data_IF_486441436182
#
_entry.id   IF_486441436182
#
_cell.length_a   1.000
_cell.length_b   1.000
_cell.length_c   1.000
_cell.angle_alpha   90.00
_cell.angle_beta   90.00
_cell.angle_gamma   90.00
#
_symmetry.space_group_name_H-M   'P 1'
#
loop_
_entity.id
_entity.type
_entity.pdbx_description
1 polymer ?
#
# COMPACT_ATOMS: atom_id res chain seq x y z
N UNK A 1 -46.63 0.58 43.17
CA UNK A 1 -45.30 1.08 41.95
C UNK A 1 -46.37 1.06 40.46
N UNK A 2 -45.83 2.25 39.50
CA UNK A 2 -46.69 2.52 38.88
C UNK A 2 -46.48 2.08 37.27
N UNK A 3 -47.39 1.15 36.83
CA UNK A 3 -47.78 0.74 34.98
C UNK A 3 -48.15 1.83 34.40
N UNK A 4 -48.12 2.46 33.33
CA UNK A 4 -48.31 3.27 32.72
C UNK A 4 -49.84 2.25 31.94
N UNK A 5 -51.34 2.97 31.33
CA UNK A 5 -51.94 2.92 30.48
C UNK A 5 -52.79 3.58 29.83
N UNK A 6 -52.69 4.46 29.36
CA UNK A 6 -53.65 5.14 28.50
C UNK A 6 -53.75 4.70 26.95
N UNK A 7 -54.23 3.91 26.32
CA UNK A 7 -54.73 4.16 24.68
C UNK A 7 -56.19 5.09 25.00
N UNK A 8 -56.27 5.61 23.48
CA UNK A 8 -57.66 5.66 23.10
C UNK A 8 -57.62 6.50 21.76
N UNK A 9 -57.26 5.17 20.51
CA UNK A 9 -58.81 5.60 19.57
C UNK A 9 -58.34 6.59 19.05
N UNK A 10 -58.73 6.66 17.14
CA UNK A 10 -59.93 6.30 16.43
C UNK A 10 -58.95 6.22 15.05
N UNK A 11 -60.03 5.65 14.40
CA UNK A 11 -59.56 5.01 12.56
C UNK A 11 -61.12 5.48 11.63
N UNK A 12 -60.23 4.92 10.61
CA UNK A 12 -61.37 4.87 9.02
C UNK A 12 -61.33 6.40 8.47
N UNK A 13 -61.03 6.31 7.63
CA UNK A 13 -61.55 6.45 6.52
C UNK A 13 -60.93 7.18 5.18
N UNK A 14 -61.10 6.27 3.94
CA UNK A 14 -60.76 5.89 2.46
C UNK A 14 -60.50 7.50 1.82
N UNK A 15 -59.86 7.54 0.55
CA UNK A 15 -59.99 7.76 -0.85
C UNK A 15 -60.88 8.61 -1.17
N UNK A 16 -61.39 9.68 -1.95
CA UNK A 16 -61.37 10.14 -3.45
C UNK A 16 -60.65 11.24 -3.87
N UNK A 17 -60.36 11.08 -5.17
CA UNK A 17 -60.76 12.26 -6.32
C UNK A 17 -59.67 13.16 -6.64
N UNK A 18 -58.96 12.91 -8.19
CA UNK A 18 -58.86 13.98 -9.32
C UNK A 18 -57.44 14.84 -9.40
N UNK A 19 -56.85 14.76 -10.80
CA UNK A 19 -56.16 15.62 -11.24
C UNK A 19 -56.51 17.00 -11.20
N UNK A 20 -56.05 17.69 -12.22
CA UNK A 20 -54.64 18.02 -12.65
C UNK A 20 -54.29 19.86 -13.04
N UNK A 21 -52.92 20.14 -13.21
CA UNK A 21 -52.32 21.12 -14.30
C UNK A 21 -51.61 21.81 -12.81
N UNK A 22 -50.42 22.62 -13.34
CA UNK A 22 -49.07 22.76 -13.64
C UNK A 22 -49.32 24.71 -13.24
N UNK A 23 -47.49 24.62 -12.05
CA UNK A 23 -47.88 26.19 -11.75
C UNK A 23 -46.28 26.04 -10.89
N UNK A 24 -45.10 26.08 -11.70
CA UNK A 24 -43.94 26.47 -10.53
C UNK A 24 -43.95 28.00 -10.74
N UNK A 25 -43.74 28.52 -9.28
CA UNK A 25 -42.65 29.40 -9.17
C UNK A 25 -42.60 29.87 -7.54
N UNK A 26 -41.81 29.88 -7.18
CA UNK A 26 -41.32 30.81 -5.72
C UNK A 26 -40.10 30.25 -5.04
N UNK A 27 -38.72 30.83 -5.31
CA UNK A 27 -37.77 31.24 -5.06
C UNK A 27 -38.02 31.87 -3.33
N UNK A 28 -37.45 31.30 -2.46
CA UNK A 28 -37.16 31.92 -0.95
C UNK A 28 -35.92 32.34 -0.84
N UNK A 29 -35.76 33.44 -0.54
CA UNK A 29 -34.69 34.47 -0.72
C UNK A 29 -33.18 34.07 0.61
N UNK A 30 -32.18 33.54 0.45
CA UNK A 30 -31.09 33.23 1.57
C UNK A 30 -30.46 34.08 2.04
N UNK A 31 -30.52 34.09 3.32
CA UNK A 31 -29.46 35.34 4.06
C UNK A 31 -28.28 35.46 3.86
N UNK A 32 -27.78 36.82 3.61
CA UNK A 32 -26.87 37.30 3.56
C UNK A 32 -25.95 36.69 4.72
N UNK A 33 -24.78 35.77 4.28
CA UNK A 33 -23.46 35.74 5.26
C UNK A 33 -22.47 36.31 5.04
N UNK A 34 -21.71 37.11 5.81
CA UNK A 34 -20.57 37.95 5.27
C UNK A 34 -19.44 37.26 4.92
N UNK A 35 -19.10 37.71 3.60
CA UNK A 35 -17.71 37.34 2.88
C UNK A 35 -16.49 36.87 3.63
N UNK A 36 -16.10 36.33 4.18
CA UNK A 36 -15.03 36.09 5.03
C UNK A 36 -14.13 35.00 4.81
N UNK A 37 -14.36 34.65 3.68
CA UNK A 37 -13.18 32.89 3.45
C UNK A 37 -12.25 33.41 3.06
N UNK A 38 -10.70 33.64 4.05
CA UNK A 38 -9.27 33.24 3.85
C UNK A 38 -9.27 31.62 3.55
N UNK A 39 -8.98 31.41 2.69
CA UNK A 39 -8.25 29.64 3.16
C UNK A 39 -7.39 29.52 4.04
N UNK A 40 -7.67 29.18 4.97
CA UNK A 40 -7.06 29.02 6.08
C UNK A 40 -6.19 27.04 6.49
N UNK A 41 -5.26 26.85 5.57
CA UNK A 41 -4.56 25.72 5.37
C UNK A 41 -3.58 25.06 4.44
N UNK A 42 -3.42 26.00 3.26
CA UNK A 42 -2.60 25.36 2.43
C UNK A 42 -1.12 25.75 2.46
N UNK A 43 -0.53 24.75 1.50
CA UNK A 43 1.12 25.24 1.84
C UNK A 43 1.31 25.98 0.69
N UNK A 44 1.94 27.36 1.52
CA UNK A 44 2.81 28.83 0.75
C UNK A 44 3.27 28.39 0.18
N UNK A 45 4.30 27.65 0.56
CA UNK A 45 5.71 27.01 -0.47
C UNK A 45 6.07 25.30 -0.32
N UNK A 46 6.40 25.04 -0.98
CA UNK A 46 7.27 23.76 -1.22
C UNK A 46 8.47 24.27 -1.38
N UNK A 47 9.87 23.24 -0.36
CA UNK A 47 10.91 23.30 -0.82
C UNK A 47 11.64 22.12 -0.83
N UNK A 48 12.93 21.83 -1.80
CA UNK A 48 13.31 20.16 -1.89
C UNK A 48 14.47 20.39 -1.18
N UNK A 49 14.62 19.33 -0.42
CA UNK A 49 17.05 19.49 -0.07
C UNK A 49 17.22 19.18 -1.01
N UNK A 50 17.11 19.14 -2.07
CA UNK A 50 17.83 18.95 -3.74
C UNK A 50 16.68 19.36 -4.86
N UNK A 51 17.61 20.20 -5.73
CA UNK A 51 17.39 21.24 -6.83
C UNK A 51 17.71 20.33 -7.87
N UNK A 52 18.80 19.63 -7.66
CA UNK A 52 19.59 19.02 -9.15
C UNK A 52 20.08 17.41 -8.12
N UNK A 53 20.07 16.99 -9.64
CA UNK A 53 20.52 15.70 -8.90
C UNK A 53 21.61 14.82 -10.48
N UNK A 54 22.43 14.72 -9.89
CA UNK A 54 23.43 13.95 -11.36
C UNK A 54 23.52 12.29 -10.37
N UNK A 55 23.21 11.21 -11.47
CA UNK A 55 22.50 9.63 -10.61
C UNK A 55 23.37 9.04 -11.85
N UNK A 56 24.26 7.90 -11.60
CA UNK A 56 24.49 6.39 -11.70
C UNK A 56 22.59 5.66 -12.60
N UNK A 57 22.96 5.04 -13.23
CA UNK A 57 21.76 4.00 -13.19
C UNK A 57 21.61 2.69 -11.98
N UNK A 58 20.72 2.50 -11.90
CA UNK A 58 20.24 1.79 -10.40
C UNK A 58 20.39 3.12 -9.31
N UNK A 59 21.01 4.11 -9.23
CA UNK A 59 21.39 4.99 -8.03
C UNK A 59 20.13 5.13 -7.71
N UNK A 60 19.66 5.26 -6.44
CA UNK A 60 18.63 6.11 -5.55
C UNK A 60 19.07 7.30 -4.47
N UNK A 61 18.09 8.07 -4.94
CA UNK A 61 17.88 9.28 -3.57
C UNK A 61 16.39 9.61 -2.82
N UNK A 62 16.79 9.58 -1.38
CA UNK A 62 15.23 9.93 -1.05
C UNK A 62 15.22 11.52 -1.34
N UNK A 63 14.22 12.23 -1.85
CA UNK A 63 14.07 13.47 -1.75
C UNK A 63 12.96 13.61 -0.61
N UNK A 64 13.07 15.13 0.37
CA UNK A 64 12.67 15.33 0.94
C UNK A 64 11.70 16.81 0.61
N UNK A 65 10.34 16.76 0.61
CA UNK A 65 9.77 18.06 0.91
C UNK A 65 9.44 18.72 2.18
N UNK A 66 10.04 19.97 2.12
CA UNK A 66 10.18 20.89 3.20
C UNK A 66 8.90 21.47 2.90
N UNK A 67 7.72 21.46 3.97
CA UNK A 67 6.55 22.56 4.27
C UNK A 67 6.78 23.35 5.08
N UNK A 68 6.32 24.47 4.91
CA UNK A 68 5.99 25.72 6.55
C UNK A 68 5.40 25.08 7.11
N UNK A 69 5.93 25.43 8.53
CA UNK A 69 5.36 24.64 10.15
C UNK A 69 3.75 24.84 10.50
N UNK A 70 3.26 25.70 9.50
CA UNK A 70 1.45 26.44 9.79
C UNK A 70 0.99 25.65 8.34
N UNK A 71 1.54 24.74 7.39
CA UNK A 71 0.72 23.67 6.82
C UNK A 71 -0.06 23.07 7.84
N UNK A 72 -1.73 23.32 7.39
CA UNK A 72 -2.42 22.19 8.13
C UNK A 72 -2.35 20.31 7.41
N UNK A 73 -1.78 20.68 6.14
CA UNK A 73 -2.36 19.48 5.34
C UNK A 73 -0.75 19.65 4.74
N UNK A 74 -0.02 18.45 5.76
CA UNK A 74 1.89 18.10 5.21
C UNK A 74 2.06 17.03 3.80
N UNK A 75 0.54 16.88 3.39
CA UNK A 75 0.71 15.78 2.18
C UNK A 75 1.18 16.54 0.99
N UNK A 76 2.05 15.49 0.72
CA UNK A 76 3.60 15.54 -1.01
C UNK A 76 2.77 15.15 -2.06
N UNK A 77 2.25 15.44 -2.84
CA UNK A 77 1.96 14.47 -4.24
C UNK A 77 3.72 14.53 -4.78
N UNK A 78 4.22 13.38 -5.34
CA UNK A 78 5.34 13.31 -6.43
C UNK A 78 4.70 12.85 -7.85
N UNK A 79 5.79 13.59 -8.94
CA UNK A 79 5.35 12.87 -9.71
C UNK A 79 6.90 12.80 -10.98
N UNK A 80 6.82 12.06 -11.58
CA UNK A 80 7.99 12.29 -12.54
C UNK A 80 8.06 12.61 -14.00
N UNK A 81 8.49 13.36 -14.55
CA UNK A 81 7.89 13.62 -16.09
C UNK A 81 8.40 12.54 -16.71
N UNK A 82 9.42 11.79 -16.51
CA UNK A 82 9.49 10.79 -17.28
C UNK A 82 10.31 9.46 -16.58
N UNK A 83 9.14 8.57 -16.08
CA UNK A 83 9.68 7.41 -15.01
C UNK A 83 9.90 6.37 -15.65
N UNK A 84 10.54 6.51 -17.33
CA UNK A 84 11.44 5.20 -17.62
C UNK A 84 12.97 5.95 -17.60
N UNK A 85 13.50 7.14 -17.37
CA UNK A 85 14.42 8.05 -16.83
C UNK A 85 15.03 7.46 -15.57
N UNK A 86 13.66 8.03 -14.54
CA UNK A 86 14.09 8.34 -13.27
C UNK A 86 12.02 8.13 -12.59
N UNK A 87 12.03 7.10 -12.17
CA UNK A 87 10.67 7.13 -11.12
C UNK A 87 11.17 7.73 -10.07
N UNK A 88 9.92 8.25 -8.99
CA UNK A 88 9.66 8.54 -7.23
C UNK A 88 8.56 8.08 -6.77
N UNK A 89 8.30 7.46 -6.20
CA UNK A 89 7.73 6.62 -5.39
C UNK A 89 6.78 7.78 -4.55
N UNK A 90 5.77 7.21 -3.95
CA UNK A 90 4.39 8.54 -3.20
C UNK A 90 5.04 9.26 -1.99
N UNK A 91 6.21 8.37 -1.34
CA UNK A 91 6.94 8.87 -0.56
C UNK A 91 8.47 9.79 -0.68
N UNK A 92 8.96 9.84 -2.09
CA UNK A 92 10.20 10.73 -2.65
C UNK A 92 11.00 10.05 -3.14
N UNK A 93 10.94 8.51 -2.61
CA UNK A 93 11.98 7.52 -2.98
C UNK A 93 12.38 7.73 -4.65
N UNK A 94 13.64 8.10 -4.91
CA UNK A 94 14.07 8.62 -6.64
C UNK A 94 14.59 7.29 -7.18
N UNK A 95 14.66 6.33 -8.09
CA UNK A 95 15.92 5.14 -9.09
C UNK A 95 15.51 5.92 -10.13
N UNK A 96 16.83 6.03 -10.29
CA UNK A 96 17.42 6.02 -11.76
C UNK A 96 17.34 5.11 -12.74
N UNK A 97 16.81 4.64 -13.92
CA UNK A 97 16.64 3.92 -14.69
C UNK A 97 17.36 3.92 -15.81
N UNK A 98 17.43 4.34 -16.58
CA UNK A 98 18.06 4.45 -17.90
C UNK A 98 18.48 6.12 -18.35
N UNK A 99 19.50 5.92 -18.78
CA UNK A 99 20.10 7.19 -19.68
C UNK A 99 19.17 8.38 -19.71
N UNK A 100 19.17 9.70 -19.00
CA UNK A 100 18.68 11.18 -19.86
C UNK A 100 18.32 11.69 -18.56
N UNK A 101 17.22 12.76 -18.92
CA UNK A 101 16.91 13.21 -17.73
C UNK A 101 15.41 13.27 -17.58
N UNK A 102 14.79 13.77 -16.09
CA UNK A 102 13.47 13.53 -16.04
C UNK A 102 13.91 14.89 -14.47
N UNK A 103 12.39 15.39 -14.89
CA UNK A 103 11.59 16.69 -13.62
C UNK A 103 10.97 15.63 -12.24
N UNK A 104 11.43 15.52 -11.48
CA UNK A 104 10.49 15.12 -10.41
C UNK A 104 10.16 16.68 -9.66
N UNK A 105 8.30 16.18 -9.54
CA UNK A 105 7.61 17.78 -9.17
C UNK A 105 7.23 17.16 -7.53
N UNK A 106 7.75 17.50 -6.57
CA UNK A 106 6.16 17.81 -5.48
C UNK A 106 5.64 18.86 -5.40
N UNK A 107 4.72 17.95 -4.76
CA UNK A 107 3.16 19.42 -4.84
C UNK A 107 2.89 19.15 -3.63
N UNK A 108 1.86 20.38 -3.00
CA UNK A 108 1.07 20.49 -1.74
C UNK A 108 0.01 21.50 -2.18
N UNK A 109 -0.86 20.98 -3.05
CA UNK A 109 -2.24 21.87 -3.35
C UNK A 109 -1.57 23.21 -4.02
N UNK A 110 -1.48 24.34 -3.66
CA UNK A 110 -1.34 25.60 -5.14
C UNK A 110 0.45 25.25 -5.30
N UNK A 111 1.10 25.12 -4.38
CA UNK A 111 2.66 25.31 -4.09
C UNK A 111 3.37 24.18 -4.76
N UNK A 112 4.07 24.08 -5.39
CA UNK A 112 4.90 22.79 -5.86
C UNK A 112 7.04 23.12 -6.02
N UNK A 113 7.47 22.34 -5.88
CA UNK A 113 8.87 22.32 -6.03
C UNK A 113 9.37 20.93 -7.02
N UNK A 114 10.45 21.68 -8.12
CA UNK A 114 11.21 20.45 -8.95
C UNK A 114 12.20 20.58 -8.37
N UNK A 115 12.95 19.09 -8.41
CA UNK A 115 14.46 18.36 -8.62
C UNK A 115 14.61 18.03 -10.23
N UNK A 116 15.80 18.67 -10.86
CA UNK A 116 16.06 18.15 -12.15
C UNK A 116 16.99 16.62 -11.99
N UNK A 117 16.38 15.88 -12.50
CA UNK A 117 17.86 14.34 -12.37
C UNK A 117 18.27 14.03 -13.57
N UNK A 118 19.49 14.42 -13.51
CA UNK A 118 20.26 13.63 -14.46
C UNK A 118 21.12 12.25 -14.50
N UNK A 119 20.66 11.21 -15.27
CA UNK A 119 20.98 9.73 -15.40
C UNK A 119 21.66 9.65 -16.48
N UNK A 120 22.87 9.87 -16.18
CA UNK A 120 24.35 9.76 -16.91
C UNK A 120 25.93 8.86 -16.86
N UNK A 121 25.64 8.55 -15.55
CA UNK A 121 26.70 7.70 -15.36
C UNK A 121 26.71 6.39 -15.07
N UNK A 122 27.50 5.63 -14.92
CA UNK A 122 27.97 4.02 -15.07
C UNK A 122 26.90 3.49 -14.50
N UNK A 123 26.29 2.15 -15.19
CA UNK A 123 25.53 1.42 -14.23
C UNK A 123 25.77 0.87 -13.02
N UNK A 124 25.64 0.91 -11.89
CA UNK A 124 25.76 0.23 -10.43
C UNK A 124 25.40 -1.16 -11.05
N UNK A 125 26.04 -2.09 -10.66
CA UNK A 125 25.56 -3.31 -10.50
C UNK A 125 25.15 -3.35 -9.36
N UNK A 126 24.09 -4.67 -9.16
CA UNK A 126 23.53 -4.68 -7.72
C UNK A 126 23.97 -5.94 -7.59
N UNK A 127 24.08 -6.22 -6.35
CA UNK A 127 23.72 -7.61 -5.59
C UNK A 127 23.63 -8.54 -6.01
N UNK A 128 23.60 -9.55 -6.24
CA UNK A 128 22.56 -10.37 -6.39
C UNK A 128 21.35 -10.63 -5.79
N UNK A 129 20.26 -11.03 -5.88
CA UNK A 129 19.44 -10.94 -5.02
C UNK A 129 19.30 -12.60 -4.39
N UNK A 130 19.70 -12.63 -2.96
CA UNK A 130 19.70 -14.43 -2.47
C UNK A 130 18.38 -14.43 -1.26
N UNK A 131 17.63 -15.25 -2.07
CA UNK A 131 16.39 -14.86 -1.17
C UNK A 131 16.34 -16.44 -0.17
N UNK A 132 16.12 -16.68 0.91
CA UNK A 132 16.67 -17.70 1.57
C UNK A 132 15.37 -17.95 2.50
N UNK A 133 14.57 -19.29 2.52
CA UNK A 133 13.43 -20.02 3.10
C UNK A 133 13.70 -20.59 4.03
N UNK A 134 13.17 -20.50 5.54
CA UNK A 134 13.52 -21.27 6.48
C UNK A 134 12.44 -21.55 7.63
N UNK A 135 12.18 -22.75 7.42
CA UNK A 135 10.88 -23.45 7.32
C UNK A 135 10.21 -23.39 6.42
N UNK A 136 8.55 -23.76 6.47
CA UNK A 136 7.58 -23.96 5.82
C UNK A 136 6.35 -24.43 5.94
N UNK A 137 5.27 -24.37 5.06
CA UNK A 137 3.92 -25.04 5.15
C UNK A 137 4.11 -26.33 4.06
N UNK A 138 3.44 -27.29 4.22
CA UNK A 138 3.39 -28.35 3.85
C UNK A 138 1.90 -28.52 2.94
N UNK A 139 1.52 -28.33 2.21
CA UNK A 139 0.15 -28.70 1.76
C UNK A 139 -0.65 -30.00 1.76
N UNK A 140 0.34 -30.81 2.19
CA UNK A 140 -0.70 -31.95 2.50
C UNK A 140 -0.69 -32.57 3.77
N UNK A 141 0.29 -31.49 4.64
CA UNK A 141 -0.21 -31.81 6.26
C UNK A 141 -0.03 -30.47 7.08
N UNK A 142 -1.04 -30.73 7.89
CA UNK A 142 -1.15 -29.80 8.72
C UNK A 142 -0.23 -29.59 9.88
N UNK A 143 0.52 -28.53 10.14
CA UNK A 143 1.34 -28.73 11.41
C UNK A 143 1.12 -27.27 12.08
N UNK A 144 0.23 -27.51 13.10
CA UNK A 144 -0.43 -25.96 13.65
C UNK A 144 0.87 -25.26 14.49
N UNK A 145 2.44 -25.66 14.69
CA UNK A 145 3.44 -24.91 15.06
C UNK A 145 4.59 -24.85 13.58
N UNK A 146 3.98 -25.12 12.96
CA UNK A 146 4.76 -24.86 11.26
C UNK A 146 4.98 -23.32 11.58
N UNK A 147 6.43 -22.75 11.07
CA UNK A 147 6.49 -21.45 10.85
C UNK A 147 7.43 -21.61 10.13
N UNK A 148 7.63 -19.91 9.02
CA UNK A 148 8.30 -20.22 8.02
C UNK A 148 8.83 -18.78 8.06
N UNK A 149 9.88 -18.65 7.56
CA UNK A 149 11.09 -17.13 7.49
C UNK A 149 11.71 -16.97 6.01
N UNK A 150 10.49 -15.70 5.38
CA UNK A 150 11.92 -15.73 4.04
C UNK A 150 12.81 -14.54 4.42
N UNK A 151 13.74 -14.86 4.10
CA UNK A 151 15.10 -13.80 4.60
C UNK A 151 15.59 -13.01 2.55
N UNK A 152 15.62 -11.61 2.73
CA UNK A 152 16.53 -11.31 1.35
C UNK A 152 17.30 -10.11 1.48
N UNK A 153 18.21 -9.91 0.80
CA UNK A 153 19.34 -8.90 0.76
C UNK A 153 18.31 -7.60 0.79
N UNK A 154 17.39 -7.36 -1.05
CA UNK A 154 17.14 -6.11 -1.42
C UNK A 154 16.18 -6.49 -2.05
N UNK A 155 15.28 -5.60 -2.67
CA UNK A 155 13.92 -5.81 -3.22
C UNK A 155 14.68 -5.72 -5.07
N UNK A 156 13.79 -6.48 -5.56
CA UNK A 156 13.97 -6.48 -7.04
C UNK A 156 13.42 -5.16 -7.31
N UNK A 157 14.34 -4.87 -8.81
CA UNK A 157 14.14 -3.60 -9.26
C UNK A 157 13.49 -3.63 -10.47
N UNK A 158 13.44 -4.59 -11.23
CA UNK A 158 13.13 -4.80 -12.58
C UNK A 158 11.64 -6.26 -12.67
N UNK A 159 10.95 -6.33 -13.39
CA UNK A 159 10.25 -7.44 -14.06
C UNK A 159 11.34 -8.79 -13.68
N UNK A 160 12.47 -9.04 -14.21
CA UNK A 160 13.10 -9.73 -14.78
C UNK A 160 14.07 -10.10 -13.66
N UNK A 161 14.17 -9.40 -12.62
CA UNK A 161 14.95 -9.85 -11.39
C UNK A 161 13.66 -10.77 -10.35
N UNK A 162 12.47 -9.55 -10.53
CA UNK A 162 11.21 -10.53 -9.88
C UNK A 162 10.93 -11.53 -10.26
N UNK A 163 11.10 -11.96 -11.43
CA UNK A 163 11.38 -13.08 -12.07
C UNK A 163 12.08 -14.33 -11.45
N UNK A 164 13.25 -13.87 -11.76
CA UNK A 164 14.67 -14.85 -10.85
C UNK A 164 14.57 -14.87 -9.61
N UNK A 165 14.00 -13.90 -9.10
CA UNK A 165 13.73 -14.48 -6.92
C UNK A 165 12.69 -15.31 -7.26
N UNK A 166 11.34 -15.35 -7.85
CA UNK A 166 10.15 -16.05 -8.26
C UNK A 166 10.75 -17.53 -8.63
N UNK A 167 11.47 -17.57 -9.44
CA UNK A 167 12.06 -19.08 -9.68
C UNK A 167 12.85 -19.76 -8.59
N UNK A 168 13.43 -19.08 -7.88
CA UNK A 168 14.24 -19.80 -6.59
C UNK A 168 13.45 -19.98 -5.23
N UNK A 169 12.02 -19.06 -4.93
CA UNK A 169 10.98 -18.97 -3.84
C UNK A 169 9.45 -19.41 -3.86
N UNK A 170 9.05 -19.15 -5.69
CA UNK A 170 7.67 -18.84 -5.66
C UNK A 170 7.22 -20.56 -5.70
N UNK A 171 7.89 -21.79 -6.00
CA UNK A 171 7.11 -22.78 -5.73
C UNK A 171 7.34 -23.38 -4.38
N UNK A 172 7.19 -22.61 -3.22
CA UNK A 172 6.31 -23.09 -1.89
C UNK A 172 5.66 -22.12 -1.50
N UNK A 173 4.68 -22.10 -0.29
CA UNK A 173 3.57 -21.40 -0.17
C UNK A 173 3.98 -19.82 0.65
N UNK A 174 5.34 -19.94 1.59
CA UNK A 174 5.88 -19.23 2.21
C UNK A 174 6.66 -18.00 1.29
N UNK A 175 6.76 -18.98 0.00
CA UNK A 175 7.96 -18.05 -0.49
C UNK A 175 6.86 -17.28 -1.60
N UNK A 176 5.80 -17.52 -2.17
CA UNK A 176 4.87 -16.58 -2.65
C UNK A 176 4.32 -15.46 -2.16
N UNK A 177 3.64 -15.76 -0.94
CA UNK A 177 3.80 -14.80 -0.32
C UNK A 177 4.73 -13.73 -0.02
N UNK A 178 5.92 -14.27 0.04
CA UNK A 178 6.87 -12.86 0.22
C UNK A 178 7.35 -12.21 -1.20
N UNK A 179 7.11 -12.81 -2.24
CA UNK A 179 6.73 -12.17 -4.04
C UNK A 179 5.45 -11.39 -3.50
N UNK A 180 4.58 -11.25 -3.02
CA UNK A 180 3.40 -10.92 -2.64
C UNK A 180 3.75 -9.21 -2.60
N UNK A 181 4.96 -9.42 -1.34
CA UNK A 181 5.18 -8.23 -0.94
C UNK A 181 6.09 -7.40 -1.49
N UNK A 182 6.87 -8.41 -2.04
CA UNK A 182 7.95 -7.83 -3.35
C UNK A 182 7.00 -6.92 -3.88
N UNK A 183 5.77 -7.40 -4.64
CA UNK A 183 5.43 -7.12 -5.76
C UNK A 183 4.84 -5.56 -5.29
N UNK A 184 4.34 -5.82 -4.10
CA UNK A 184 3.70 -4.36 -3.28
C UNK A 184 4.82 -3.29 -3.42
N UNK A 185 5.63 -3.47 -3.06
CA UNK A 185 7.30 -2.82 -2.43
C UNK A 185 7.32 -2.02 -3.83
N UNK A 186 7.28 -2.89 -5.53
CA UNK A 186 7.58 -2.75 -6.80
C UNK A 186 6.62 -1.29 -7.15
N UNK A 187 5.11 -2.12 -6.76
CA UNK A 187 4.47 -1.12 -6.86
C UNK A 187 4.49 0.33 -6.30
N UNK A 188 5.01 0.67 -4.90
CA UNK A 188 5.31 1.61 -4.68
C UNK A 188 6.56 2.51 -5.17
N UNK A 189 7.05 1.99 -5.43
CA UNK A 189 8.42 2.28 -6.19
C UNK A 189 8.25 2.81 -7.87
N UNK A 190 7.47 1.64 -8.18
CA UNK A 190 7.25 1.84 -10.09
C UNK A 190 5.61 1.27 -10.49
N UNK A 191 4.50 1.71 -10.28
CA UNK A 191 3.07 1.44 -10.39
C UNK A 191 3.22 0.27 -11.78
N UNK A 192 3.64 0.57 -12.70
CA UNK A 192 3.81 -0.05 -13.79
C UNK A 192 4.58 -1.24 -13.79
N UNK A 193 5.72 -1.81 -13.16
CA UNK A 193 6.65 -2.55 -12.86
C UNK A 193 5.85 -3.56 -11.87
N UNK A 194 5.41 -2.99 -10.51
CA UNK A 194 4.98 -3.32 -9.63
C UNK A 194 3.45 -4.46 -9.86
N UNK A 195 2.59 -3.74 -11.19
CA UNK A 195 1.53 -4.30 -11.25
C UNK A 195 1.71 -5.67 -12.47
N UNK A 196 3.13 -5.52 -13.12
CA UNK A 196 3.39 -6.67 -14.08
C UNK A 196 3.87 -7.94 -12.59
N UNK A 197 4.47 -7.55 -11.75
CA UNK A 197 4.75 -8.20 -10.80
C UNK A 197 3.49 -8.85 -9.84
N UNK A 198 2.34 -8.21 -9.82
CA UNK A 198 1.63 -8.58 -8.58
C UNK A 198 0.95 -10.00 -9.55
N UNK A 199 1.06 -9.73 -11.37
CA UNK A 199 -0.25 -10.12 -12.19
C UNK A 199 0.90 -11.75 -12.34
N UNK A 200 2.05 -11.85 -11.75
CA UNK A 200 2.70 -13.45 -11.41
C UNK A 200 2.69 -14.05 -10.15
N UNK A 201 2.11 -13.25 -9.43
CA UNK A 201 2.24 -14.26 -8.13
C UNK A 201 0.31 -14.06 -7.53
N UNK A 202 -0.27 -13.13 -8.16
CA UNK A 202 -2.25 -13.27 -7.38
C UNK A 202 -2.48 -13.98 -8.63
N UNK A 203 -3.74 -14.55 -8.14
CA UNK A 203 -5.16 -14.80 -8.96
C UNK A 203 -5.56 -13.85 -9.41
N UNK A 204 -6.12 -14.06 -11.19
CA UNK A 204 -6.44 -12.81 -11.52
C UNK A 204 -7.97 -12.32 -11.31
N UNK A 205 -8.91 -12.97 -10.09
CA UNK A 205 -10.02 -12.82 -9.60
C UNK A 205 -9.20 -11.76 -8.73
N UNK A 206 -8.64 -11.47 -8.45
CA UNK A 206 -7.94 -10.15 -7.02
C UNK A 206 -6.99 -9.12 -7.44
N UNK A 207 -7.17 -9.54 -8.98
CA UNK A 207 -6.16 -8.07 -9.60
C UNK A 207 -7.08 -6.65 -9.33
N UNK A 208 -8.18 -6.45 -9.50
CA UNK A 208 -8.73 -5.45 -9.57
C UNK A 208 -8.61 -4.72 -7.74
N UNK A 209 -9.27 -5.46 -6.96
CA UNK A 209 -9.08 -5.27 -5.41
C UNK A 209 -7.82 -5.23 -5.39
N UNK A 210 -6.59 -5.93 -5.43
CA UNK A 210 -4.96 -5.33 -5.39
C UNK A 210 -5.05 -4.09 -5.87
N UNK A 211 -5.25 -3.60 -6.65
CA UNK A 211 -4.80 -2.55 -7.57
C UNK A 211 -5.49 -1.45 -6.89
N UNK A 212 -6.92 -1.36 -6.71
CA UNK A 212 -8.10 -0.34 -5.85
C UNK A 212 -7.28 -0.15 -4.57
N UNK A 213 -7.00 -1.20 -3.93
CA UNK A 213 -5.99 -1.32 -2.70
C UNK A 213 -4.72 -0.65 -2.40
N UNK A 214 -3.98 -0.89 -3.68
CA UNK A 214 -2.68 -0.42 -4.17
C UNK A 214 -2.67 1.17 -3.85
N UNK A 215 -3.71 1.76 -4.89
CA UNK A 215 -3.99 2.54 -5.44
C UNK A 215 -4.37 3.36 -4.37
N UNK A 216 -4.91 3.16 -2.99
CA UNK A 216 -5.79 3.74 -1.97
C UNK A 216 -4.13 4.03 -0.96
N UNK A 217 -3.67 3.17 -0.65
CA UNK A 217 -2.40 3.24 0.07
C UNK A 217 -1.18 3.87 -0.15
N UNK A 218 -1.19 4.03 -1.62
CA UNK A 218 0.20 4.44 -2.75
C UNK A 218 -0.44 5.68 -3.29
N UNK A 219 -1.53 5.85 -3.62
CA UNK A 219 -1.90 6.99 -4.39
C UNK A 219 -3.00 8.25 -3.88
N UNK A 220 -3.88 9.04 -4.33
CA UNK A 220 -4.30 10.33 -3.89
C UNK A 220 -5.11 10.13 -2.53
N UNK A 221 -5.02 9.35 -1.82
CA UNK A 221 -6.34 9.47 -0.76
C UNK A 221 -5.46 9.94 0.31
N UNK A 222 -5.71 11.30 0.98
CA UNK A 222 -4.38 11.56 1.99
C UNK A 222 -5.22 10.92 3.52
N UNK A 223 -5.96 10.56 3.97
CA UNK A 223 -6.70 9.68 4.95
C UNK A 223 -6.03 7.96 5.25
N UNK A 224 -5.73 7.54 3.81
CA UNK A 224 -5.46 6.14 3.44
C UNK A 224 -3.75 5.96 3.31
N UNK A 225 -2.90 6.80 2.68
CA UNK A 225 -1.93 6.98 2.15
C UNK A 225 -1.15 6.17 3.94
N UNK A 226 -0.21 5.27 2.98
CA UNK A 226 0.59 4.52 3.68
C UNK A 226 1.89 3.83 3.31
N UNK A 227 2.70 5.00 3.17
CA UNK A 227 4.04 4.32 2.25
C UNK A 227 4.77 3.49 2.52
N UNK A 228 4.61 3.12 4.23
CA UNK A 228 5.45 2.30 4.92
C UNK A 228 4.59 0.53 5.11
N UNK A 229 3.51 0.70 4.38
CA UNK A 229 3.20 -0.73 4.33
C UNK A 229 3.44 -2.00 4.34
N UNK A 230 4.11 -2.04 3.07
CA UNK A 230 5.16 -3.51 2.93
C UNK A 230 5.86 -3.11 4.32
N UNK A 231 6.91 -2.52 4.77
CA UNK A 231 8.28 -2.01 5.46
C UNK A 231 7.11 -2.63 6.95
N UNK A 232 5.58 -2.86 7.23
CA UNK A 232 5.24 -3.39 8.29
C UNK A 232 5.35 -4.89 8.56
N UNK A 233 5.39 -5.54 7.40
CA UNK A 233 5.90 -6.72 7.16
C UNK A 233 7.23 -7.32 7.21
N UNK A 234 8.01 -6.63 7.20
CA UNK A 234 9.86 -6.95 7.77
C UNK A 234 10.12 -6.77 9.21
N UNK A 235 10.43 -7.57 9.59
CA UNK A 235 11.67 -7.71 10.63
C UNK A 235 12.20 -6.31 11.30
N UNK A 236 12.21 -6.06 12.47
CA UNK A 236 12.81 -4.59 12.99
C UNK A 236 12.10 -3.17 12.43
N UNK A 237 10.88 -3.59 11.74
CA UNK A 237 10.01 -2.24 11.13
C UNK A 237 8.94 -1.94 12.59
N UNK A 238 9.47 -0.47 13.01
CA UNK A 238 8.42 -0.24 14.32
C UNK A 238 7.89 1.11 14.53
N UNK A 239 7.07 1.15 14.73
CA UNK A 239 6.29 2.72 14.50
C UNK A 239 7.29 3.50 15.11
N UNK A 240 8.33 3.41 15.93
CA UNK A 240 9.21 3.81 16.74
C UNK A 240 10.13 4.35 16.37
N UNK A 241 10.37 3.54 15.15
CA UNK A 241 11.52 3.79 13.95
C UNK A 241 11.04 4.91 12.89
N UNK A 242 9.89 4.62 12.45
CA UNK A 242 9.30 5.19 11.17
C UNK A 242 9.02 3.86 10.43
N UNK A 243 8.99 3.05 10.98
CA UNK A 243 9.07 1.79 10.14
C UNK A 243 9.91 1.46 8.95
N UNK A 244 11.25 1.80 10.04
CA UNK A 244 12.52 1.33 8.81
C UNK A 244 12.72 -0.57 9.54
N UNK A 245 12.56 -1.01 8.53
CA UNK A 245 13.10 -2.65 8.56
C UNK A 245 14.71 -2.78 9.09
N UNK A 246 14.75 -3.90 9.82
CA UNK A 246 16.25 -4.30 9.71
C UNK A 246 16.44 -5.06 8.99
N UNK A 247 18.34 -4.90 8.36
CA UNK A 247 18.61 -5.49 6.99
C UNK A 247 19.45 -6.70 7.70
N UNK A 248 19.66 -7.94 6.69
CA UNK A 248 18.53 -8.40 5.64
C UNK A 248 17.30 -7.94 5.87
N UNK A 249 16.42 -8.27 5.10
CA UNK A 249 14.86 -8.13 5.15
C UNK A 249 14.32 -9.34 5.43
N UNK A 250 13.42 -9.36 6.55
CA UNK A 250 12.65 -10.88 6.74
C UNK A 250 11.22 -10.93 6.61
N UNK A 251 10.61 -11.45 6.63
CA UNK A 251 9.68 -11.73 6.43
C UNK A 251 8.99 -12.70 7.11
N UNK A 252 8.46 -12.88 8.54
CA UNK A 252 7.64 -13.73 9.16
C UNK A 252 6.76 -14.11 9.27
N UNK A 253 6.00 -15.54 9.38
CA UNK A 253 5.29 -16.10 9.01
C UNK A 253 4.58 -17.39 10.19
N UNK A 254 3.24 -18.07 10.46
CA UNK A 254 3.30 -18.72 11.01
C UNK A 254 1.96 -19.23 10.56
N UNK A 255 1.63 -20.75 10.66
CA UNK A 255 0.49 -21.24 10.41
C UNK A 255 -0.49 -20.88 10.97
N UNK A 256 -1.58 -20.47 10.29
CA UNK A 256 -3.23 -20.27 10.86
C UNK A 256 -3.83 -20.58 11.43
N UNK A 257 -5.07 -20.93 12.10
CA UNK A 257 -5.91 -21.88 13.00
C UNK A 257 -6.12 -22.98 12.67
N UNK A 258 -6.94 -22.62 11.36
CA UNK A 258 -7.76 -23.47 10.46
C UNK A 258 -7.32 -23.09 9.22
N UNK A 259 -5.62 -23.92 8.99
CA UNK A 259 -4.95 -23.20 7.42
C UNK A 259 -5.75 -23.89 6.26
N UNK A 260 -5.81 -25.26 6.09
CA UNK A 260 -6.24 -26.09 5.13
C UNK A 260 -7.80 -26.30 4.23
N UNK A 261 -8.11 -25.56 3.35
CA UNK A 261 -9.18 -25.54 3.05
C UNK A 261 -9.34 -26.71 1.59
N UNK A 262 -10.26 -27.12 1.18
CA UNK A 262 -10.31 -27.40 -0.43
C UNK A 262 -11.02 -26.70 -1.19
N UNK A 263 -10.09 -26.43 -2.73
CA UNK A 263 -10.18 -25.30 -3.70
C UNK A 263 -11.07 -25.92 -4.52
N UNK A 264 -12.53 -26.03 -4.83
CA UNK A 264 -13.33 -27.10 -5.65
C UNK A 264 -13.15 -26.14 -7.02
N UNK A 265 -13.02 -25.37 -7.28
CA UNK A 265 -12.01 -24.56 -8.57
C UNK A 265 -11.31 -25.35 -9.28
N UNK A 266 -10.21 -25.50 -9.32
CA UNK A 266 -9.29 -26.35 -9.42
C UNK A 266 -8.81 -27.42 -9.01
N UNK A 267 -9.52 -28.12 -7.93
CA UNK A 267 -9.55 -29.21 -7.55
C UNK A 267 -8.27 -29.42 -6.64
N UNK A 268 -7.81 -28.39 -5.92
CA UNK A 268 -6.59 -28.37 -5.30
C UNK A 268 -6.80 -28.16 -3.67
N UNK A 269 -5.59 -27.16 -2.43
CA UNK A 269 -6.02 -26.91 -1.09
C UNK A 269 -5.51 -25.34 -1.29
N UNK A 270 -6.67 -24.99 -0.66
CA UNK A 270 -5.96 -23.59 -0.36
C UNK A 270 -4.84 -23.88 1.22
N UNK A 271 -4.35 -23.08 1.29
CA UNK A 271 -3.81 -22.58 2.76
C UNK A 271 -3.48 -21.49 3.19
N UNK A 272 -4.28 -21.05 4.33
CA UNK A 272 -4.54 -19.93 4.59
C UNK A 272 -3.23 -19.84 5.83
N UNK A 273 -2.47 -18.68 5.38
CA UNK A 273 -0.75 -18.83 6.29
C UNK A 273 -0.94 -17.00 7.17
N UNK A 274 -0.84 -17.03 8.34
CA UNK A 274 -0.51 -15.86 9.32
C UNK A 274 0.88 -15.21 8.79
N UNK A 275 0.91 -13.79 8.41
CA UNK A 275 2.11 -12.77 8.50
C UNK A 275 2.08 -12.14 9.49
N UNK A 276 3.26 -12.32 10.03
CA UNK A 276 3.55 -10.79 10.94
C UNK A 276 3.66 -9.40 10.59
N UNK A 277 3.20 -8.81 11.48
CA UNK A 277 3.36 -7.36 10.88
C UNK A 277 3.95 -6.79 12.45
N UNK A 278 4.60 -5.08 11.93
CA UNK A 278 5.14 -4.26 13.14
C UNK A 278 3.82 -3.80 13.57
N UNK A 279 3.08 -3.52 15.16
CA UNK A 279 1.54 -3.05 14.69
C UNK A 279 1.02 -3.22 16.40
N UNK A 280 1.83 -2.83 17.52
CA UNK A 280 1.88 -2.65 19.24
C UNK A 280 0.03 -4.12 19.57
N UNK A 281 0.15 -5.03 20.52
CA UNK A 281 0.34 -4.48 21.87
C UNK A 281 1.41 -5.65 22.68
N UNK A 282 2.66 -5.07 23.68
CA UNK A 282 3.02 -6.27 24.53
C UNK A 282 2.17 -7.16 24.89
N UNK A 283 2.85 -8.40 24.33
CA UNK A 283 2.07 -9.92 24.02
C UNK A 283 1.35 -10.26 23.06
N UNK A 284 1.34 -9.70 21.90
CA UNK A 284 1.07 -10.28 20.94
C UNK A 284 1.26 -9.93 19.66
N UNK A 285 2.13 -10.33 18.70
CA UNK A 285 2.30 -9.72 17.28
C UNK A 285 1.39 -9.44 16.61
N UNK A 286 0.63 -8.22 16.06
CA UNK A 286 -0.60 -8.96 15.39
C UNK A 286 -0.15 -9.56 13.71
N UNK A 287 -1.33 -10.63 13.50
CA UNK A 287 -1.02 -11.00 11.82
C UNK A 287 -1.83 -10.21 11.27
N UNK A 288 -1.42 -10.91 10.00
CA UNK A 288 -2.80 -10.69 8.66
C UNK A 288 -2.34 -11.90 7.80
N UNK A 289 -3.79 -12.06 7.54
CA UNK A 289 -4.26 -13.93 6.75
C UNK A 289 -3.61 -13.26 5.18
N UNK A 290 -3.15 -14.20 4.59
CA UNK A 290 -3.26 -14.45 3.06
C UNK A 290 -3.45 -15.94 2.81
N UNK A 291 -4.22 -15.75 1.71
CA UNK A 291 -4.58 -17.26 1.28
C UNK A 291 -3.76 -18.11 -0.16
N UNK A 292 -3.39 -18.88 -0.04
CA UNK A 292 -2.45 -19.40 -1.55
C UNK A 292 -2.42 -20.52 -1.71
N UNK A 293 -2.76 -20.92 -3.09
CA UNK A 293 -2.33 -22.18 -3.46
C UNK A 293 -1.69 -22.54 -4.80
N UNK A 294 -1.69 -23.54 -5.36
CA UNK A 294 -0.95 -24.09 -6.19
C UNK A 294 -1.93 -25.27 -7.46
N UNK A 295 -2.35 -24.89 -8.67
CA UNK A 295 -2.62 -25.61 -9.61
C UNK A 295 -1.99 -26.93 -10.03
N UNK A 296 -2.38 -28.32 -10.64
CA UNK A 296 -1.74 -29.02 -11.14
C UNK A 296 -0.51 -28.42 -12.13
N UNK A 297 -1.46 -27.88 -12.91
CA UNK A 297 -0.94 -27.03 -14.56
C UNK A 297 -0.04 -26.18 -14.04
N UNK A 298 0.30 -25.44 -12.61
CA UNK A 298 0.83 -24.09 -12.48
C UNK A 298 2.55 -24.98 -11.68
N UNK A 299 3.78 -24.17 -12.30
CA UNK A 299 5.06 -24.28 -11.99
C UNK A 299 4.49 -23.57 -10.04
N UNK A 300 4.14 -22.19 -10.16
CA UNK A 300 4.38 -22.07 -9.20
C UNK A 300 3.25 -21.61 -8.15
N UNK A 301 3.67 -21.17 -6.80
CA UNK A 301 2.26 -21.20 -6.01
C UNK A 301 1.46 -19.61 -6.42
N UNK A 302 0.65 -19.52 -6.14
CA UNK A 302 -0.41 -18.08 -6.23
C UNK A 302 -0.87 -17.64 -5.14
N UNK A 303 -1.33 -16.45 -4.95
CA UNK A 303 -2.38 -15.53 -3.95
C UNK A 303 -3.17 -15.77 -4.58
N UNK A 304 -4.20 -16.60 -3.74
CA UNK A 304 -5.80 -17.11 -3.99
C UNK A 304 -6.23 -15.34 -3.16
N UNK A 305 -5.93 -14.52 -1.84
CA UNK A 305 -6.44 -13.48 -1.31
C UNK A 305 -5.55 -12.61 -0.05
N UNK A 306 -5.63 -11.18 -0.06
CA UNK A 306 -4.96 -10.82 0.47
C UNK A 306 -5.18 -9.67 1.27
N UNK A 307 -6.34 -9.61 1.60
CA UNK A 307 -7.45 -8.26 2.08
C UNK A 307 -6.84 -8.54 3.58
N UNK A 308 -5.62 -9.04 4.14
CA UNK A 308 -5.21 -8.38 5.54
C UNK A 308 -3.41 -7.53 4.83
N UNK A 309 -3.11 -7.44 3.66
CA UNK A 309 -2.13 -6.88 2.72
C UNK A 309 -1.61 -5.55 2.43
N UNK A 310 -3.02 -5.07 2.01
CA UNK A 310 -3.23 -3.73 1.67
C UNK A 310 -3.97 -2.96 3.17
N UNK A 311 -4.17 -3.12 4.16
CA UNK A 311 -4.08 -2.22 5.48
C UNK A 311 -3.57 -2.78 6.64
N UNK A 312 -1.88 -2.91 6.99
CA UNK A 312 -1.64 -3.29 8.32
C UNK A 312 -0.80 -2.09 8.72
N UNK A 313 -0.19 -2.17 9.80
CA UNK A 313 -0.06 -0.97 10.78
C UNK A 313 -1.17 0.01 11.62
N UNK A 314 -0.31 0.50 12.09
CA UNK A 314 -1.46 2.04 12.73
C UNK A 314 -0.48 3.13 11.96
N UNK A 315 -1.26 3.94 11.73
CA UNK A 315 -1.36 5.62 10.76
C UNK A 315 0.21 6.18 11.82
N UNK A 316 1.20 6.49 11.19
CA UNK A 316 1.38 7.25 11.68
C UNK A 316 0.77 8.70 11.92
N UNK A 317 0.50 9.35 12.31
CA UNK A 317 0.06 10.46 12.94
C UNK A 317 1.07 11.53 12.83
N UNK A 318 0.69 12.64 12.25
CA UNK A 318 1.65 13.81 12.15
C UNK A 318 2.73 14.14 13.49
N UNK A 319 2.17 13.68 14.54
CA UNK A 319 2.29 13.83 15.67
C UNK A 319 3.32 12.95 16.34
N UNK A 320 4.08 12.03 15.71
CA UNK A 320 4.77 10.85 15.82
C UNK A 320 6.28 11.22 15.18
N UNK A 321 7.41 10.80 16.19
CA UNK A 321 8.35 11.44 16.52
C UNK A 321 9.16 10.75 15.38
N UNK A 322 9.22 9.52 14.91
CA UNK A 322 9.38 9.07 13.50
C UNK A 322 9.04 9.34 11.72
N UNK A 323 7.78 10.02 11.93
CA UNK A 323 7.41 10.68 11.15
C UNK A 323 8.10 11.95 10.82
N UNK A 324 8.49 12.67 11.98
CA UNK A 324 9.66 13.73 11.58
C UNK A 324 10.87 13.13 10.99
N UNK A 325 11.11 11.92 10.90
CA UNK A 325 12.20 10.99 10.73
C UNK A 325 12.49 10.57 8.88
N UNK A 326 11.47 10.82 8.67
CA UNK A 326 10.73 11.07 7.35
C UNK A 326 11.01 12.39 6.76
N UNK A 327 11.29 13.25 7.51
CA UNK A 327 11.39 14.74 6.98
C UNK A 327 13.08 14.85 6.60
#
# INVERSE_FOLDING_TARGET
MKKKFFLSLMAIATLAGAMTLAGCDKSEKGEDFPNGGGEKGDATSVELNQTRLDMDINGTFQLQAILPAETKIKKVEWKSSNPKVASVSSDGFVTAISKGTANITASSKKASATCKITVSGKKVELEPIDPKVIGGFDPKTYDRNATAKVQFNRFPVSVKEFKEVREKIGKTPEGVVALELMAFEMYHRNPAIGMECVKLVTDQSYHRDITDGLKRIYGKYQDLARPYQVATFLEGSERSNGYNPSHPYVVSMKASANPYSRYEKYNTVLIEISVYTSGSRINDIPTREVTVYKRSSQEYYMVHGCGGFIFAGDPLTEDYPAYKGLK
#
